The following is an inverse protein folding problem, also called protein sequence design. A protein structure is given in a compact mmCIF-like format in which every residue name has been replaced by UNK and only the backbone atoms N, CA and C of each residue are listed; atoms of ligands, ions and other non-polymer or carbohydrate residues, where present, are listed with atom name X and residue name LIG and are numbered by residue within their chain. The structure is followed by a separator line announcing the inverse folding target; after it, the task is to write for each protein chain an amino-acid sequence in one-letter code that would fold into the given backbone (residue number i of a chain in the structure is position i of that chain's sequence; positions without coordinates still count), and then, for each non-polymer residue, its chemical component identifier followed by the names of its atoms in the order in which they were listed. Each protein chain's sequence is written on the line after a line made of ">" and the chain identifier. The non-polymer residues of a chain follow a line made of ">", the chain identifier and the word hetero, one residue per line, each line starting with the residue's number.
data_IF_436597246425
#
_entry.id   IF_436597246425
#
_cell.length_a   1.000
_cell.length_b   1.000
_cell.length_c   1.000
_cell.angle_alpha   90.00
_cell.angle_beta   90.00
_cell.angle_gamma   90.00
#
_symmetry.space_group_name_H-M   'P 1'
#
loop_
_entity.id
_entity.type
_entity.pdbx_description
1 polymer ?
#
# COMPACT_ATOMS: atom_id res chain seq x y z
N UNK A 1 16.62 14.93 -29.37
CA UNK A 1 15.85 15.19 -29.08
C UNK A 1 15.01 14.37 -28.38
N UNK A 2 14.73 12.75 -28.45
CA UNK A 2 14.07 12.10 -28.32
C UNK A 2 14.31 11.79 -26.21
N UNK A 3 15.75 12.27 -26.55
CA UNK A 3 16.07 11.94 -24.81
C UNK A 3 15.68 12.99 -23.45
N UNK A 4 15.32 14.29 -24.10
CA UNK A 4 14.45 15.01 -23.27
C UNK A 4 13.07 15.09 -23.24
N UNK A 5 11.95 14.38 -23.72
CA UNK A 5 11.51 13.92 -23.93
C UNK A 5 10.81 12.76 -22.99
N UNK A 6 11.67 11.81 -23.02
CA UNK A 6 11.40 10.16 -22.14
C UNK A 6 12.00 11.13 -20.52
N UNK A 7 13.31 12.36 -20.46
CA UNK A 7 13.09 12.59 -19.19
C UNK A 7 12.16 13.44 -18.83
N UNK A 8 11.16 13.84 -19.39
CA UNK A 8 10.34 14.66 -18.68
C UNK A 8 8.52 13.63 -19.01
N UNK A 9 8.69 12.88 -19.41
CA UNK A 9 7.48 11.39 -19.27
C UNK A 9 7.90 10.88 -18.10
N UNK A 10 9.38 10.29 -17.55
CA UNK A 10 10.02 9.98 -16.58
C UNK A 10 9.67 10.53 -15.51
N UNK A 11 9.67 12.09 -15.40
CA UNK A 11 9.72 13.38 -14.37
C UNK A 11 8.10 12.80 -13.85
N UNK A 12 7.29 12.93 -15.24
CA UNK A 12 6.00 13.19 -14.97
C UNK A 12 5.39 11.76 -13.80
N UNK A 13 5.62 10.60 -14.55
CA UNK A 13 5.03 9.68 -14.32
C UNK A 13 6.17 9.39 -12.44
N UNK A 14 7.16 9.66 -12.29
CA UNK A 14 7.49 9.41 -11.18
C UNK A 14 6.81 10.41 -10.17
N UNK A 15 6.18 11.55 -10.80
CA UNK A 15 5.48 12.36 -9.61
C UNK A 15 3.92 11.78 -9.06
N UNK A 16 3.61 11.24 -10.20
CA UNK A 16 2.20 10.87 -10.21
C UNK A 16 1.85 9.43 -9.22
N UNK A 17 3.41 8.97 -9.81
CA UNK A 17 3.19 7.44 -8.58
C UNK A 17 3.11 7.57 -6.93
N UNK A 18 4.47 8.70 -6.94
CA UNK A 18 4.86 9.09 -5.54
C UNK A 18 3.61 9.76 -4.96
N UNK A 19 2.83 10.73 -5.32
CA UNK A 19 1.79 11.29 -5.44
C UNK A 19 0.58 10.25 -4.92
N UNK A 20 0.15 9.43 -5.95
CA UNK A 20 -0.50 8.15 -5.56
C UNK A 20 -0.28 7.61 -4.24
N UNK A 21 1.44 7.01 -4.28
CA UNK A 21 1.39 6.33 -3.06
C UNK A 21 1.30 6.73 -1.74
N UNK A 22 1.76 8.56 -1.59
CA UNK A 22 1.61 9.08 -0.19
C UNK A 22 0.04 9.38 0.03
N UNK A 23 -0.95 9.58 -1.43
CA UNK A 23 -2.40 9.50 -0.67
C UNK A 23 -2.91 8.80 -0.31
N UNK A 24 -1.82 7.28 -0.51
CA UNK A 24 -2.56 6.31 0.30
C UNK A 24 -2.18 5.83 1.07
N UNK A 25 -1.13 5.81 1.67
CA UNK A 25 -0.49 5.85 2.83
C UNK A 25 -1.05 6.74 3.75
N UNK A 26 -1.77 7.53 3.28
CA UNK A 26 -2.70 8.53 4.39
C UNK A 26 -3.55 8.40 4.29
N UNK A 27 -4.85 7.83 3.31
CA UNK A 27 -6.07 6.77 3.43
C UNK A 27 -5.68 5.81 4.28
N UNK A 28 -4.94 5.23 4.61
CA UNK A 28 -4.83 3.96 5.20
C UNK A 28 -4.16 4.18 6.74
N UNK A 29 -4.27 5.73 7.00
CA UNK A 29 -3.53 6.33 8.06
C UNK A 29 -2.56 5.51 8.77
N UNK A 30 -1.69 4.95 7.87
CA UNK A 30 -0.73 4.28 7.98
C UNK A 30 0.54 4.84 9.04
N UNK A 31 1.01 6.17 8.73
CA UNK A 31 2.16 7.40 9.58
C UNK A 31 1.42 7.19 10.90
N UNK A 32 -0.14 7.55 11.03
CA UNK A 32 -0.74 7.74 12.78
C UNK A 32 -0.28 6.32 13.38
N UNK A 33 -0.92 5.45 12.70
CA UNK A 33 -0.99 3.96 13.44
C UNK A 33 0.54 3.40 14.12
N UNK A 34 1.50 3.70 13.03
CA UNK A 34 3.03 3.76 13.55
C UNK A 34 3.31 4.73 14.74
N UNK A 35 3.08 5.78 14.79
CA UNK A 35 3.62 7.01 15.90
C UNK A 35 2.57 6.11 16.89
N UNK A 36 1.24 5.81 16.85
CA UNK A 36 -0.06 5.39 17.80
C UNK A 36 1.11 4.35 18.61
N UNK A 37 1.92 3.32 18.10
CA UNK A 37 2.42 1.80 17.94
C UNK A 37 3.57 2.58 19.01
N UNK A 38 4.76 3.53 18.29
CA UNK A 38 6.06 3.53 19.15
C UNK A 38 5.60 4.67 20.17
N UNK A 39 4.01 5.08 20.36
CA UNK A 39 4.09 6.28 21.57
C UNK A 39 4.90 7.60 21.46
N UNK A 40 4.84 7.65 19.83
CA UNK A 40 6.05 9.04 19.95
C UNK A 40 5.10 10.40 19.03
N UNK A 41 4.35 10.44 19.73
CA UNK A 41 2.49 11.83 18.95
C UNK A 41 3.76 13.19 18.68
N UNK A 42 4.67 13.26 19.56
CA UNK A 42 5.36 14.92 19.10
C UNK A 42 6.42 14.90 18.01
N UNK A 43 6.84 13.62 17.41
CA UNK A 43 7.48 13.18 16.62
C UNK A 43 7.01 13.42 15.27
N UNK A 44 6.04 13.31 14.41
CA UNK A 44 5.25 13.13 13.26
C UNK A 44 5.71 13.72 13.03
N UNK A 45 6.42 14.62 12.52
CA UNK A 45 7.06 15.00 11.17
C UNK A 45 8.42 14.12 10.83
N UNK A 46 8.91 13.44 11.84
CA UNK A 46 10.30 12.75 11.80
C UNK A 46 9.91 11.21 11.22
N UNK A 47 9.13 10.51 11.79
CA UNK A 47 8.33 9.29 11.21
C UNK A 47 8.20 9.52 9.59
N UNK A 48 7.32 10.64 9.15
CA UNK A 48 6.92 10.64 7.66
C UNK A 48 8.05 11.14 6.94
N UNK A 49 9.56 11.88 7.38
CA UNK A 49 10.44 12.32 6.35
C UNK A 49 11.39 10.41 6.85
N UNK A 50 11.33 9.84 8.13
CA UNK A 50 11.90 8.82 7.55
C UNK A 50 11.11 7.36 6.93
N UNK A 51 9.88 6.99 6.81
CA UNK A 51 9.17 6.87 5.70
C UNK A 51 9.72 7.03 4.15
N UNK A 52 9.75 8.23 3.98
CA UNK A 52 9.97 8.99 3.21
C UNK A 52 11.53 8.63 1.85
N UNK A 53 12.26 8.86 3.12
CA UNK A 53 13.45 8.94 3.16
C UNK A 53 13.87 7.17 2.60
N UNK A 54 13.27 6.37 3.60
CA UNK A 54 13.22 4.45 3.25
C UNK A 54 12.44 3.96 2.02
N UNK A 55 11.27 4.94 0.78
CA UNK A 55 10.58 4.78 0.22
C UNK A 55 11.87 4.76 -0.77
N UNK A 56 12.43 6.44 -0.77
CA UNK A 56 13.13 6.95 -2.02
C UNK A 56 14.37 5.72 -2.20
N UNK A 57 15.09 5.26 -0.74
CA UNK A 57 16.31 4.65 -0.66
C UNK A 57 16.04 2.83 -1.16
N UNK A 58 15.18 3.03 -1.12
CA UNK A 58 14.15 1.33 -1.35
C UNK A 58 14.45 1.45 -2.94
N UNK A 59 13.79 2.39 -3.74
CA UNK A 59 13.48 2.50 -5.09
C UNK A 59 14.77 2.49 -5.79
N UNK A 60 15.58 3.25 -5.19
CA UNK A 60 16.96 3.46 -6.03
C UNK A 60 17.43 2.22 -5.90
N UNK A 61 18.01 1.79 -4.63
CA UNK A 61 18.34 -0.09 -4.48
C UNK A 61 17.58 -1.24 -5.56
N UNK A 62 16.21 -0.73 -5.93
CA UNK A 62 15.51 -1.80 -6.62
C UNK A 62 16.12 -1.60 -8.11
N UNK A 63 16.00 -0.01 -8.59
CA UNK A 63 16.33 -0.10 -9.84
C UNK A 63 18.07 -0.04 -10.22
N UNK A 64 18.35 0.25 -9.18
CA UNK A 64 20.24 -0.42 -9.33
C UNK A 64 20.74 -1.89 -9.57
N UNK A 65 19.61 -2.78 -9.33
CA UNK A 65 19.78 -4.37 -9.37
C UNK A 65 20.97 -4.91 -8.86
N UNK A 66 21.40 -3.81 -7.71
CA UNK A 66 22.31 -4.67 -6.85
C UNK A 66 21.55 -6.19 -5.55
N UNK A 67 22.30 -7.21 -6.02
CA UNK A 67 22.30 -8.09 -4.95
C UNK A 67 22.82 -8.34 -3.86
N UNK A 68 22.36 -8.17 -2.75
CA UNK A 68 23.25 -8.11 -1.61
C UNK A 68 23.29 -9.48 -0.91
N UNK A 69 24.23 -10.19 -0.96
CA UNK A 69 24.74 -11.72 -0.49
C UNK A 69 24.28 -11.35 0.58
N UNK A 70 23.60 -11.21 1.89
CA UNK A 70 23.20 -11.52 2.77
C UNK A 70 23.58 -12.34 3.70
N UNK A 71 24.27 -12.43 5.02
CA UNK A 71 24.31 -13.48 5.35
C UNK A 71 23.26 -14.26 6.09
N UNK A 72 22.81 -15.53 6.29
CA UNK A 72 21.59 -16.03 6.46
C UNK A 72 20.86 -15.47 7.79
N UNK A 73 21.91 -15.09 8.78
CA UNK A 73 21.32 -14.39 10.14
C UNK A 73 20.59 -13.39 10.06
N UNK A 74 21.00 -12.60 8.29
CA UNK A 74 20.15 -10.89 8.30
C UNK A 74 19.27 -11.08 7.70
N UNK A 75 19.17 -12.26 6.49
CA UNK A 75 18.34 -12.22 6.18
C UNK A 75 16.85 -12.71 6.72
N UNK A 76 17.07 -13.32 7.81
CA UNK A 76 15.71 -13.72 8.76
C UNK A 76 15.52 -12.20 9.28
N UNK A 77 16.57 -12.03 10.58
CA UNK A 77 15.98 -10.41 11.00
C UNK A 77 15.29 -9.58 9.86
N UNK A 78 15.82 -9.74 8.65
CA UNK A 78 15.02 -8.70 8.03
C UNK A 78 13.63 -9.51 7.84
N UNK A 79 13.31 -10.82 7.20
CA UNK A 79 12.12 -11.00 6.96
C UNK A 79 11.05 -10.81 8.06
N UNK A 80 11.71 -11.21 9.79
CA UNK A 80 10.41 -11.13 10.60
C UNK A 80 10.02 -9.59 10.77
N UNK A 81 11.04 -8.51 9.83
CA UNK A 81 10.89 -7.23 10.30
C UNK A 81 9.57 -6.82 8.94
N UNK A 82 9.93 -7.43 7.64
CA UNK A 82 8.80 -7.61 6.63
C UNK A 82 7.72 -8.60 7.20
N UNK A 83 7.92 -9.71 7.98
CA UNK A 83 6.19 -9.87 8.31
C UNK A 83 5.60 -8.88 9.23
N UNK A 84 6.06 -8.59 10.51
CA UNK A 84 5.84 -7.36 11.24
C UNK A 84 4.67 -6.17 10.15
N UNK A 85 5.53 -5.25 9.08
CA UNK A 85 5.26 -4.38 8.09
C UNK A 85 3.66 -5.08 7.54
N UNK A 86 3.72 -6.40 6.87
CA UNK A 86 3.20 -7.02 6.37
C UNK A 86 1.94 -7.40 7.19
N UNK A 87 1.87 -7.52 8.39
CA UNK A 87 0.85 -7.59 9.43
C UNK A 87 0.36 -6.25 9.97
N UNK A 88 1.43 -5.18 10.33
CA UNK A 88 0.69 -4.16 10.09
C UNK A 88 -0.57 -3.41 8.84
N UNK A 89 0.07 -3.43 8.16
CA UNK A 89 -0.37 -3.41 6.57
C UNK A 89 -1.53 -4.26 6.33
N UNK A 90 -2.17 -5.35 6.73
CA UNK A 90 -2.74 -6.04 6.30
C UNK A 90 -4.05 -5.57 7.26
N UNK A 91 -3.80 -5.35 8.94
CA UNK A 91 -4.70 -4.91 9.31
C UNK A 91 -5.45 -3.04 9.45
N UNK A 92 -4.14 -2.31 8.88
CA UNK A 92 -4.20 -1.21 8.15
C UNK A 92 -5.20 -1.01 6.98
N UNK A 93 -5.53 -2.01 6.19
CA UNK A 93 -6.49 -2.40 5.25
C UNK A 93 -7.91 -2.73 5.63
N UNK A 94 -7.86 -3.81 6.26
CA UNK A 94 -8.72 -4.02 6.63
C UNK A 94 -9.63 -3.27 7.70
N UNK A 95 -9.34 -2.23 8.71
CA UNK A 95 -10.40 -1.16 8.99
C UNK A 95 -10.55 0.01 7.99
N UNK A 96 -10.04 0.18 6.81
CA UNK A 96 -10.40 1.07 5.72
C UNK A 96 -11.35 -0.01 4.92
N UNK A 97 -11.28 -1.52 4.90
CA UNK A 97 -12.17 -1.91 4.10
C UNK A 97 -13.72 -1.61 5.00
N UNK A 98 -13.35 -1.85 6.09
CA UNK A 98 -14.58 -1.48 6.52
C UNK A 98 -15.05 -0.45 7.22
N UNK A 99 -14.38 0.35 6.66
CA UNK A 99 -15.34 2.46 6.55
C UNK A 99 -16.08 2.27 5.43
N UNK A 100 -15.54 1.60 4.53
CA UNK A 100 -16.71 1.46 3.02
C UNK A 100 -18.03 1.30 3.08
N UNK A 101 -18.22 0.46 3.62
CA UNK A 101 -20.08 0.33 4.34
C UNK A 101 -20.66 1.25 5.00
N UNK A 102 -19.65 1.88 6.16
CA UNK A 102 -20.46 2.80 7.16
C UNK A 102 -20.67 4.25 5.95
N UNK A 103 -19.49 4.41 5.38
CA UNK A 103 -19.81 5.46 4.56
C UNK A 103 -20.91 5.30 3.47
N UNK A 104 -20.77 4.55 2.97
CA UNK A 104 -22.39 3.96 1.94
C UNK A 104 -23.17 4.40 2.94
N UNK A 105 -23.78 3.87 4.41
CA UNK A 105 -24.46 3.88 4.96
C UNK A 105 -24.92 5.58 5.66
N UNK A 106 -24.09 6.11 5.88
CA UNK A 106 -23.44 7.92 5.95
C UNK A 106 -24.32 8.44 4.95
N UNK A 107 -24.21 8.09 3.33
CA UNK A 107 -24.52 8.90 2.39
C UNK A 107 -26.05 8.90 2.13
N UNK A 108 -27.01 8.48 3.12
CA UNK A 108 -28.93 7.90 3.15
C UNK A 108 -29.02 7.11 2.14
N UNK A 109 -27.91 6.80 1.65
CA UNK A 109 -29.09 5.54 0.13
C UNK A 109 -29.27 4.36 0.71
N UNK A 110 -30.56 4.33 1.76
CA UNK A 110 -30.68 3.57 2.60
C UNK A 110 -31.55 2.05 1.67
N UNK A 111 -31.80 2.15 0.33
CA UNK A 111 -32.53 1.37 -0.75
C UNK A 111 -31.16 0.23 -1.17
N UNK A 112 -29.73 1.45 -1.17
CA UNK A 112 -28.79 1.14 -2.21
C UNK A 112 -27.47 -0.17 -1.92
N UNK A 113 -27.82 0.35 -0.52
CA UNK A 113 -26.42 -0.63 0.31
C UNK A 113 -26.88 -2.08 0.04
N UNK A 114 -27.76 -2.32 -0.21
CA UNK A 114 -28.08 -4.13 -0.60
C UNK A 114 -27.26 -4.06 -1.76
N UNK A 115 -27.81 -3.17 -2.76
CA UNK A 115 -26.97 -3.22 -4.06
C UNK A 115 -25.55 -3.01 -4.18
N UNK A 116 -24.80 -2.28 -3.49
CA UNK A 116 -23.51 -1.87 -3.36
C UNK A 116 -22.13 -3.20 -2.50
N UNK A 117 -23.68 -3.87 -1.63
CA UNK A 117 -22.99 -5.11 -1.21
C UNK A 117 -23.00 -6.25 -2.02
N UNK A 118 -23.93 -6.26 -2.87
CA UNK A 118 -23.98 -7.63 -3.94
C UNK A 118 -23.06 -7.35 -4.97
N UNK A 119 -23.07 -6.14 -5.00
CA UNK A 119 -21.70 -6.09 -6.31
C UNK A 119 -20.65 -6.54 -5.90
N UNK A 120 -19.94 -5.74 -4.24
CA UNK A 120 -18.69 -6.50 -3.74
C UNK A 120 -18.54 -7.88 -3.77
N UNK A 121 -19.43 -8.62 -3.18
CA UNK A 121 -19.95 -10.06 -3.01
C UNK A 121 -19.94 -10.28 -4.75
N UNK A 122 -20.29 -10.34 -5.83
CA UNK A 122 -20.23 -10.33 -6.93
C UNK A 122 -18.76 -10.16 -7.41
N UNK A 123 -17.97 -9.19 -7.11
CA UNK A 123 -16.60 -8.65 -7.48
C UNK A 123 -16.08 -9.72 -7.23
N UNK A 124 -15.99 -10.00 -5.53
CA UNK A 124 -15.15 -11.05 -5.17
C UNK A 124 -15.13 -12.41 -5.73
N UNK A 125 -16.51 -13.28 -5.77
CA UNK A 125 -16.23 -14.23 -6.32
C UNK A 125 -15.97 -14.29 -7.98
N UNK A 126 -16.51 -13.44 -8.48
CA UNK A 126 -16.26 -13.44 -10.03
C UNK A 126 -14.11 -13.17 -10.46
N UNK A 127 -13.84 -12.22 -9.51
CA UNK A 127 -11.97 -12.34 -8.71
C UNK A 127 -11.16 -13.84 -8.32
N UNK A 128 -12.14 -14.51 -7.22
CA UNK A 128 -11.88 -16.18 -7.30
C UNK A 128 -12.11 -17.09 -7.94
N UNK A 129 -12.98 -17.08 -8.93
CA UNK A 129 -13.56 -17.87 -10.09
C UNK A 129 -12.36 -17.60 -11.38
N UNK A 130 -12.12 -16.63 -11.56
CA UNK A 130 -10.79 -16.33 -12.74
C UNK A 130 -9.74 -17.00 -11.82
N UNK A 131 -9.08 -16.48 -10.55
CA UNK A 131 -8.69 -16.92 -10.25
C UNK A 131 -7.87 -18.28 -10.09
N UNK A 132 -8.73 -19.15 -10.13
CA UNK A 132 -8.29 -20.58 -10.17
C UNK A 132 -9.33 -21.21 -11.21
N UNK A 133 -9.64 -20.44 -12.32
CA UNK A 133 -9.87 -21.06 -13.35
C UNK A 133 -8.29 -20.85 -14.36
N UNK A 134 -8.27 -19.73 -14.39
CA UNK A 134 -6.77 -19.16 -15.74
C UNK A 134 -5.78 -19.33 -14.57
N UNK A 135 -5.48 -18.92 -13.75
CA UNK A 135 -4.42 -18.96 -12.99
C UNK A 135 -3.52 -20.19 -12.36
N UNK A 136 -4.49 -20.74 -11.39
CA UNK A 136 -4.40 -22.12 -10.97
C UNK A 136 -3.92 -23.42 -12.10
N UNK A 137 -4.60 -23.28 -13.09
CA UNK A 137 -4.93 -24.68 -13.83
C UNK A 137 -3.62 -24.49 -14.93
N UNK A 138 -2.33 -23.16 -14.62
CA UNK A 138 -1.67 -23.62 -15.96
C UNK A 138 -0.03 -23.52 -14.90
#
# INVERSE_FOLDING_TARGET
>A
MYSFLSAFVGLSAGVVIGSAAAAFFTLLNFISRTIQVANARKMVKIYQNIIALGASAYSFIYFSNITFKLNNMISALVSLFMGYFLGMFSSALAEVLDVIPILSKKLKTKHRLKYITTSLLFGKTLGSLCYWLIYVKR
#
